data_IF_870515142038
#
_entry.id   IF_870515142038
#
_cell.length_a   1.000
_cell.length_b   1.000
_cell.length_c   1.000
_cell.angle_alpha   90.00
_cell.angle_beta   90.00
_cell.angle_gamma   90.00
#
_symmetry.space_group_name_H-M   'P 1'
#
loop_
_entity.id
_entity.type
_entity.pdbx_description
1 polymer ?
#
# COMPACT_ATOMS: atom_id res chain seq x y z
N UNK A 1 -1.79 24.96 8.98
CA UNK A 1 -1.01 23.79 9.84
C UNK A 1 -1.29 22.82 8.38
N UNK A 2 0.22 22.43 8.52
CA UNK A 2 0.58 20.85 7.85
C UNK A 2 -0.51 19.67 7.93
N UNK A 3 -0.90 18.88 7.11
CA UNK A 3 -2.02 18.07 7.37
C UNK A 3 -1.68 16.78 8.25
N UNK A 4 -0.47 16.46 8.69
CA UNK A 4 -0.26 15.49 9.41
C UNK A 4 1.07 15.68 10.39
N UNK A 5 0.97 17.06 10.57
CA UNK A 5 1.50 17.73 12.04
C UNK A 5 1.17 16.54 13.20
N UNK A 6 3.26 16.50 13.48
CA UNK A 6 3.03 15.67 15.11
C UNK A 6 2.97 13.90 14.32
N UNK A 7 2.29 13.47 13.17
CA UNK A 7 2.04 11.80 13.04
C UNK A 7 3.53 11.53 13.21
N UNK A 8 3.40 10.17 13.93
CA UNK A 8 4.90 9.32 13.40
C UNK A 8 4.00 8.04 12.77
N UNK A 9 4.60 7.85 11.26
CA UNK A 9 3.94 7.26 9.96
C UNK A 9 5.17 5.78 10.21
N UNK A 10 4.41 4.83 9.73
CA UNK A 10 5.38 3.69 9.13
C UNK A 10 4.73 3.56 7.71
N UNK A 11 5.34 3.27 6.90
CA UNK A 11 5.72 3.05 5.42
C UNK A 11 6.03 1.71 4.62
N UNK A 12 5.49 0.77 4.75
CA UNK A 12 5.67 -0.47 4.14
C UNK A 12 5.90 -0.74 2.20
N UNK A 13 6.85 -1.29 2.07
CA UNK A 13 7.44 -1.10 0.64
C UNK A 13 7.41 0.10 -0.29
N UNK A 14 7.97 0.92 0.82
CA UNK A 14 8.44 2.19 0.60
C UNK A 14 9.43 2.64 -0.37
N UNK A 15 10.37 1.38 -0.79
CA UNK A 15 11.58 1.72 -1.98
C UNK A 15 11.87 2.39 -2.92
N UNK A 16 10.56 2.16 -3.48
CA UNK A 16 10.13 2.34 -4.88
C UNK A 16 8.59 2.78 -5.30
N UNK A 17 8.15 3.38 -6.03
CA UNK A 17 6.46 3.28 -6.94
C UNK A 17 5.80 3.92 -5.91
N UNK A 18 4.48 3.57 -5.70
CA UNK A 18 3.65 4.34 -4.94
C UNK A 18 4.34 4.61 -3.22
N UNK A 19 4.85 3.08 -2.88
CA UNK A 19 5.59 3.78 -1.50
C UNK A 19 6.44 4.26 -1.50
N UNK A 20 7.25 4.82 -2.11
CA UNK A 20 8.33 5.87 -2.29
C UNK A 20 7.31 7.03 -2.28
N UNK A 21 5.94 7.63 -3.22
CA UNK A 21 5.43 8.66 -3.19
C UNK A 21 4.68 9.16 -2.05
N UNK A 22 4.14 7.96 -1.28
CA UNK A 22 3.55 7.98 -0.20
C UNK A 22 4.72 8.01 1.08
N UNK A 23 5.85 8.00 1.05
CA UNK A 23 6.83 8.39 1.98
C UNK A 23 6.77 9.67 1.96
N UNK A 24 7.25 10.30 1.01
CA UNK A 24 7.47 11.36 0.10
C UNK A 24 6.61 12.44 0.65
N UNK A 25 5.24 12.52 -0.02
CA UNK A 25 4.00 12.63 0.14
C UNK A 25 3.47 13.28 1.72
N UNK A 26 3.91 12.09 2.57
CA UNK A 26 3.42 12.43 4.12
C UNK A 26 4.59 13.40 4.98
N UNK A 27 6.24 13.21 4.29
CA UNK A 27 7.00 14.16 4.64
C UNK A 27 6.71 15.57 4.72
N UNK A 28 6.54 16.14 3.09
CA UNK A 28 5.91 17.45 1.96
C UNK A 28 4.89 17.66 3.25
N UNK A 29 3.40 16.83 3.72
CA UNK A 29 2.50 17.10 4.67
C UNK A 29 2.84 17.25 5.94
N UNK A 30 3.70 17.33 6.61
CA UNK A 30 4.80 17.82 7.66
C UNK A 30 4.36 16.61 8.54
N UNK A 31 4.91 15.20 8.58
CA UNK A 31 4.70 14.38 9.66
C UNK A 31 5.94 14.91 10.88
N UNK A 32 5.48 14.24 11.48
CA UNK A 32 7.06 14.38 12.78
C UNK A 32 8.16 13.78 12.37
N UNK A 33 7.85 11.97 12.14
CA UNK A 33 8.55 11.18 11.97
C UNK A 33 8.01 10.39 10.77
N UNK A 34 8.81 9.19 10.07
CA UNK A 34 8.82 8.23 8.82
C UNK A 34 9.59 7.24 8.90
N UNK A 35 9.12 6.07 9.59
CA UNK A 35 9.99 4.96 9.07
C UNK A 35 9.57 4.42 7.84
N UNK A 36 10.81 4.31 7.22
CA UNK A 36 10.51 3.21 5.68
C UNK A 36 11.19 1.63 5.93
N UNK A 37 10.46 0.94 5.09
CA UNK A 37 10.42 -0.82 5.17
C UNK A 37 10.55 -0.91 3.71
N UNK A 38 11.27 -1.83 3.51
CA UNK A 38 11.59 -2.54 2.16
C UNK A 38 12.42 -3.59 2.01
N UNK A 39 12.27 -4.24 1.33
CA UNK A 39 13.46 -5.68 1.63
C UNK A 39 14.68 -5.48 0.30
N UNK A 40 14.20 -4.06 -0.61
CA UNK A 40 16.22 -3.57 -0.86
C UNK A 40 16.08 -2.56 0.12
N UNK A 41 17.05 -3.00 0.62
CA UNK A 41 18.22 -1.87 1.42
C UNK A 41 18.87 -0.46 0.72
N UNK A 42 18.95 -0.64 -0.39
CA UNK A 42 19.60 0.09 -1.05
C UNK A 42 18.53 1.58 -1.63
N UNK A 43 17.30 0.68 -1.71
CA UNK A 43 16.13 1.47 -2.18
C UNK A 43 15.67 2.14 -1.03
N UNK A 44 15.79 1.51 0.37
CA UNK A 44 14.88 1.96 1.71
C UNK A 44 15.99 3.01 2.17
N UNK A 45 17.14 2.88 1.79
CA UNK A 45 17.83 3.83 2.41
C UNK A 45 17.94 5.39 1.37
N UNK A 46 17.98 5.46 0.31
CA UNK A 46 18.04 6.30 -0.01
C UNK A 46 16.23 7.36 -0.11
N UNK A 47 15.19 6.51 -0.18
CA UNK A 47 14.09 7.45 0.37
C UNK A 47 14.38 7.75 1.80
N UNK A 48 14.30 7.06 2.87
CA UNK A 48 14.49 7.76 4.36
C UNK A 48 15.37 8.88 4.06
N UNK A 49 16.75 8.71 3.23
CA UNK A 49 17.77 9.60 3.15
C UNK A 49 16.85 11.59 2.44
N UNK A 50 15.93 10.90 1.47
CA UNK A 50 15.19 11.63 0.69
C UNK A 50 14.35 12.40 2.08
N UNK A 51 13.34 11.80 2.52
CA UNK A 51 12.60 12.43 3.70
C UNK A 51 13.36 13.19 4.82
N UNK A 52 14.50 12.96 5.22
CA UNK A 52 15.42 13.76 5.73
C UNK A 52 15.57 15.17 5.32
N UNK A 53 16.25 14.88 4.05
CA UNK A 53 16.10 16.40 3.08
C UNK A 53 15.15 17.40 2.91
N UNK A 54 13.85 16.98 3.09
CA UNK A 54 12.15 17.44 3.43
C UNK A 54 12.69 18.41 4.69
N UNK A 55 13.39 17.95 6.02
CA UNK A 55 13.49 18.43 6.91
C UNK A 55 13.19 17.03 8.33
N UNK A 56 11.91 15.94 7.57
CA UNK A 56 11.25 15.34 8.80
C UNK A 56 12.46 14.33 9.14
N UNK A 57 12.07 13.88 10.71
CA UNK A 57 13.26 12.40 11.26
C UNK A 57 12.56 11.26 10.75
N UNK A 58 13.94 10.48 9.67
CA UNK A 58 13.22 9.42 9.17
C UNK A 58 14.46 8.14 9.28
N UNK A 59 14.26 6.95 9.66
CA UNK A 59 15.03 6.04 8.87
C UNK A 59 14.48 4.83 8.40
N UNK A 60 15.66 3.89 8.02
CA UNK A 60 15.02 2.92 7.27
C UNK A 60 15.14 1.87 8.09
N UNK A 61 14.03 0.53 7.91
CA UNK A 61 14.53 -0.52 8.78
C UNK A 61 14.11 -1.96 7.99
N UNK A 62 15.04 -2.56 7.55
CA UNK A 62 14.95 -3.72 6.56
C UNK A 62 14.04 -4.74 6.83
N UNK A 63 13.09 -5.10 6.30
CA UNK A 63 12.20 -6.51 6.82
C UNK A 63 11.26 -7.25 5.44
N UNK A 64 11.80 -8.52 5.71
CA UNK A 64 11.07 -9.44 5.42
C UNK A 64 9.63 -9.62 5.63
N UNK A 65 8.50 -9.14 5.22
CA UNK A 65 6.83 -9.69 5.71
C UNK A 65 6.44 -10.49 5.55
N UNK A 66 7.35 -11.69 5.21
CA UNK A 66 6.90 -13.00 4.98
C UNK A 66 7.40 -13.61 6.24
N UNK A 67 8.03 -12.78 7.38
CA UNK A 67 8.78 -13.41 8.23
C UNK A 67 7.93 -12.53 9.60
N UNK A 68 7.47 -13.48 10.26
CA UNK A 68 6.86 -12.90 11.29
C UNK A 68 7.71 -12.45 11.93
N UNK A 69 8.90 -12.82 12.59
CA UNK A 69 9.70 -11.84 13.24
C UNK A 69 10.09 -10.80 13.00
N UNK A 70 10.41 -10.55 11.54
CA UNK A 70 11.05 -9.41 10.91
C UNK A 70 10.06 -8.51 11.29
N UNK A 71 9.01 -8.58 11.27
CA UNK A 71 7.56 -8.03 11.31
C UNK A 71 7.74 -7.62 12.63
N UNK A 72 7.63 -8.45 14.13
CA UNK A 72 7.77 -7.88 15.28
C UNK A 72 8.62 -7.28 15.67
N UNK A 73 10.31 -6.87 15.40
CA UNK A 73 10.98 -6.21 15.13
C UNK A 73 11.37 -5.33 14.14
N UNK A 74 10.29 -4.72 13.28
CA UNK A 74 10.36 -3.74 12.58
C UNK A 74 9.39 -2.84 13.39
N UNK A 75 8.10 -3.16 13.64
CA UNK A 75 7.29 -2.57 14.60
C UNK A 75 8.23 -1.85 15.84
N UNK A 76 8.68 -3.01 16.70
CA UNK A 76 9.40 -2.19 17.90
C UNK A 76 10.54 -1.21 17.80
N UNK A 77 11.49 -1.62 16.63
CA UNK A 77 12.18 -0.77 16.13
C UNK A 77 11.35 0.47 15.52
N UNK A 78 10.63 0.47 15.14
CA UNK A 78 9.61 1.88 14.18
C UNK A 78 9.20 2.67 15.45
N UNK A 79 8.52 1.97 16.55
CA UNK A 79 8.22 2.63 17.71
C UNK A 79 9.32 3.12 18.45
N UNK A 80 9.90 2.64 19.04
CA UNK A 80 11.48 2.88 19.54
C UNK A 80 12.21 4.27 18.87
N UNK A 81 12.26 4.06 17.35
CA UNK A 81 12.59 5.72 16.75
C UNK A 81 11.73 6.57 16.63
N UNK A 82 10.34 6.09 16.72
CA UNK A 82 9.43 7.76 16.76
C UNK A 82 9.11 7.70 18.30
N UNK A 83 9.28 7.05 19.00
CA UNK A 83 8.83 7.39 20.51
C UNK A 83 7.02 6.72 20.00
N UNK A 84 6.76 6.31 19.38
CA UNK A 84 5.31 5.40 19.28
C UNK A 84 4.84 5.48 17.91
N UNK A 85 3.89 5.20 17.91
CA UNK A 85 3.19 4.85 16.41
C UNK A 85 1.58 5.61 16.32
N UNK A 86 1.41 6.81 15.02
CA UNK A 86 0.10 7.30 14.42
C UNK A 86 -0.35 7.10 13.30
N UNK A 87 0.47 6.41 12.40
CA UNK A 87 0.21 5.82 10.96
C UNK A 87 0.91 4.55 10.53
N UNK A 88 0.10 3.31 10.70
CA UNK A 88 0.75 2.43 9.44
C UNK A 88 0.10 2.26 7.98
N UNK A 89 1.34 2.31 7.20
CA UNK A 89 0.79 2.30 6.02
C UNK A 89 1.01 1.04 5.61
N UNK A 90 0.23 -0.17 5.37
CA UNK A 90 0.57 -1.19 4.63
C UNK A 90 0.45 -1.06 2.80
N UNK A 91 1.99 -0.73 2.36
CA UNK A 91 1.98 -0.63 0.79
C UNK A 91 2.41 -1.87 0.78
N UNK A 92 3.16 -2.59 1.14
CA UNK A 92 4.09 -3.47 0.22
C UNK A 92 3.17 -4.08 -0.30
N UNK A 93 3.47 -5.06 -1.75
CA UNK A 93 2.96 -6.27 -2.45
C UNK A 93 3.53 -6.99 -3.70
N UNK A 94 3.20 -7.78 -3.62
CA UNK A 94 3.80 -8.90 -4.99
C UNK A 94 2.26 -8.79 -5.93
N UNK A 95 2.89 -9.52 -7.12
CA UNK A 95 1.65 -9.60 -8.36
C UNK A 95 2.23 -10.81 -9.00
N UNK A 96 1.43 -11.94 -8.97
CA UNK A 96 2.09 -13.51 -9.27
C UNK A 96 2.07 -13.44 -10.77
N UNK A 97 1.49 -12.20 -11.64
CA UNK A 97 2.02 -12.54 -12.74
C UNK A 97 3.18 -11.58 -13.24
N UNK A 98 3.98 -11.76 -12.01
CA UNK A 98 5.47 -10.86 -12.65
C UNK A 98 6.59 -11.98 -11.92
N UNK A 99 6.01 -13.02 -10.99
CA UNK A 99 6.68 -13.83 -10.57
C UNK A 99 6.65 -15.29 -12.08
N UNK A 100 5.50 -15.88 -11.74
CA UNK A 100 5.22 -17.06 -12.47
C UNK A 100 5.38 -16.75 -13.52
N UNK A 101 5.62 -17.65 -14.98
CA UNK A 101 5.14 -18.16 -16.15
C UNK A 101 3.66 -18.11 -16.61
N UNK A 102 3.26 -18.83 -15.99
CA UNK A 102 1.90 -18.93 -16.09
C UNK A 102 1.17 -18.76 -14.35
N UNK A 103 0.48 -17.58 -14.44
CA UNK A 103 -0.31 -17.16 -13.37
C UNK A 103 -1.80 -17.10 -13.47
N UNK A 104 -2.15 -18.07 -14.51
CA UNK A 104 -3.58 -18.60 -14.60
C UNK A 104 -4.17 -19.66 -13.42
N UNK A 105 -5.20 -19.63 -13.71
CA UNK A 105 -6.25 -20.66 -12.49
C UNK A 105 -5.09 -21.99 -12.36
N UNK A 106 -5.18 -22.41 -13.77
CA UNK A 106 -4.37 -24.06 -13.98
C UNK A 106 -2.92 -24.16 -13.76
N UNK A 107 -1.91 -22.97 -14.06
CA UNK A 107 -0.87 -22.88 -14.50
C UNK A 107 0.04 -22.13 -12.95
N UNK A 108 -0.86 -21.48 -12.11
CA UNK A 108 0.02 -21.42 -11.03
C UNK A 108 0.12 -22.02 -9.56
N UNK A 109 1.63 -22.03 -9.79
CA UNK A 109 2.42 -22.86 -8.66
C UNK A 109 1.99 -22.43 -7.35
N UNK A 110 2.15 -23.36 -6.41
CA UNK A 110 1.56 -23.45 -5.23
C UNK A 110 2.40 -22.52 -3.96
N UNK A 111 3.56 -22.42 -4.54
CA UNK A 111 4.18 -21.69 -4.35
C UNK A 111 4.90 -20.05 -4.50
N UNK A 112 4.26 -19.93 -5.62
CA UNK A 112 3.99 -18.58 -5.75
C UNK A 112 2.56 -18.01 -5.17
N UNK A 113 1.76 -19.08 -5.26
CA UNK A 113 0.43 -18.53 -4.29
C UNK A 113 0.91 -18.20 -2.96
N UNK A 114 1.60 -19.09 -2.25
CA UNK A 114 1.85 -18.96 -0.89
C UNK A 114 2.37 -17.47 -1.25
N UNK A 115 3.64 -17.60 -2.10
CA UNK A 115 4.39 -16.30 -1.36
C UNK A 115 3.35 -14.63 -1.59
N UNK A 116 2.73 -14.75 -2.94
CA UNK A 116 1.78 -13.76 -2.80
C UNK A 116 0.22 -13.56 -1.60
N UNK A 117 0.48 -14.69 -1.11
CA UNK A 117 -1.08 -14.34 0.44
C UNK A 117 0.11 -14.38 1.68
N UNK A 118 1.01 -14.48 1.70
CA UNK A 118 2.12 -14.45 3.04
C UNK A 118 2.50 -12.32 3.00
N UNK A 119 2.66 -12.01 1.58
CA UNK A 119 3.06 -10.49 1.98
C UNK A 119 1.96 -9.46 1.29
N UNK A 120 0.86 -10.26 0.70
CA UNK A 120 -0.25 -9.15 0.37
C UNK A 120 -1.34 -9.40 1.36
N UNK A 121 -1.46 -10.53 2.21
CA UNK A 121 -2.44 -10.39 3.25
C UNK A 121 -2.04 -10.83 4.36
N UNK A 122 -1.48 -11.62 4.43
CA UNK A 122 -1.01 -12.40 5.84
C UNK A 122 0.06 -11.35 6.52
N UNK A 123 0.84 -10.66 5.62
CA UNK A 123 1.39 -9.84 6.57
C UNK A 123 0.77 -8.08 7.14
N UNK A 124 0.10 -7.94 6.01
CA UNK A 124 -1.01 -6.91 7.05
C UNK A 124 -1.51 -7.07 8.16
N UNK A 125 -2.38 -8.24 7.83
CA UNK A 125 -2.57 -8.90 9.33
C UNK A 125 -1.80 -8.91 10.71
N UNK A 126 -0.34 -9.66 10.27
CA UNK A 126 0.74 -9.12 11.54
C UNK A 126 0.94 -8.18 11.67
N UNK A 127 1.30 -6.96 11.02
CA UNK A 127 1.70 -6.35 10.99
C UNK A 127 0.55 -4.95 11.77
N UNK A 128 -0.97 -5.09 11.64
CA UNK A 128 -1.99 -4.73 12.34
C UNK A 128 -1.90 -5.31 13.83
N UNK A 129 -1.59 -6.62 13.71
CA UNK A 129 -1.46 -7.35 15.25
C UNK A 129 -0.28 -6.49 15.96
N UNK A 130 0.40 -6.52 16.26
CA UNK A 130 1.73 -6.07 16.38
C UNK A 130 1.44 -4.00 16.75
N UNK A 131 1.02 -3.78 15.49
CA UNK A 131 0.91 -2.19 15.76
C UNK A 131 -0.24 -1.85 16.33
N UNK A 132 -1.04 -2.79 16.58
CA UNK A 132 -2.52 -2.21 17.34
C UNK A 132 -2.36 -1.71 18.75
N UNK A 133 -1.60 -2.49 19.65
CA UNK A 133 -1.37 -1.95 21.15
C UNK A 133 -0.80 -0.50 21.39
N UNK A 134 0.03 -0.08 19.98
CA UNK A 134 0.94 1.37 19.84
C UNK A 134 0.29 2.28 19.32
N UNK A 135 -0.70 2.04 17.98
CA UNK A 135 -1.90 2.66 17.60
C UNK A 135 -2.97 3.10 18.70
N UNK A 136 -3.42 2.19 19.91
CA UNK A 136 -4.39 2.65 20.58
C UNK A 136 -4.19 3.06 21.70
N UNK A 137 -2.57 3.93 21.99
CA UNK A 137 -1.86 4.29 22.64
C UNK A 137 -1.48 5.43 21.69
N UNK A 138 -1.71 5.72 20.98
CA UNK A 138 -1.13 6.84 20.42
C UNK A 138 -1.78 8.14 20.74
N UNK A 139 -3.16 8.20 21.01
CA UNK A 139 -4.03 9.10 21.45
C UNK A 139 -3.97 10.85 20.47
N UNK A 140 -3.58 10.65 19.21
CA UNK A 140 -3.10 11.34 18.31
C UNK A 140 -4.41 11.21 16.87
N UNK A 141 -5.14 10.73 16.71
CA UNK A 141 -6.19 9.75 15.83
C UNK A 141 -5.40 9.37 14.78
N UNK A 142 -5.25 7.85 15.80
CA UNK A 142 -4.46 6.94 14.93
C UNK A 142 -5.36 5.76 13.61
N UNK A 143 -4.60 5.70 12.70
CA UNK A 143 -5.06 5.00 11.32
C UNK A 143 -4.64 4.06 10.92
N UNK A 144 -4.60 2.52 10.07
CA UNK A 144 -3.83 1.91 9.48
C UNK A 144 -4.74 2.41 8.22
N UNK A 145 -3.86 2.18 7.08
CA UNK A 145 -4.55 2.51 5.61
C UNK A 145 -3.58 1.28 4.97
N UNK A 146 -4.79 0.38 4.56
CA UNK A 146 -4.39 -0.74 3.51
C UNK A 146 -4.37 -0.72 1.95
N UNK A 147 -3.05 -1.20 1.14
CA UNK A 147 -3.30 -1.16 0.22
C UNK A 147 -4.04 -2.55 -0.43
N UNK A 148 -5.37 -2.34 -1.07
CA UNK A 148 -6.34 -3.38 -1.88
C UNK A 148 -6.04 -3.20 -3.19
N UNK A 149 -6.54 -3.26 -4.10
CA UNK A 149 -6.50 -2.77 -6.02
C UNK A 149 -7.84 -3.78 -6.33
N UNK A 150 -8.15 -2.36 -7.54
CA UNK A 150 -9.60 -3.06 -8.37
C UNK A 150 -9.31 -4.72 -8.67
N UNK A 151 -8.44 -4.98 -8.55
CA UNK A 151 -8.25 -6.49 -8.53
C UNK A 151 -9.02 -7.44 -7.71
N UNK A 152 -9.43 -6.50 -6.29
CA UNK A 152 -9.85 -7.29 -5.30
C UNK A 152 -11.49 -7.39 -5.60
N UNK A 153 -12.02 -6.63 -6.43
CA UNK A 153 -13.39 -6.57 -7.28
C UNK A 153 -13.67 -6.95 -8.38
N UNK A 154 -13.10 -6.80 -9.03
CA UNK A 154 -12.51 -7.55 -10.73
C UNK A 154 -12.16 -8.39 -10.75
N UNK A 155 -12.67 -9.94 -11.41
CA UNK A 155 -11.55 -11.34 -11.67
C UNK A 155 -10.77 -10.53 -12.80
N UNK A 156 -9.82 -11.45 -12.78
CA UNK A 156 -8.92 -11.63 -13.71
C UNK A 156 -8.58 -12.92 -14.60
N UNK A 157 -8.01 -12.93 -16.05
CA UNK A 157 -7.68 -13.95 -16.22
C UNK A 157 -6.27 -14.25 -15.56
N UNK A 158 -5.26 -13.74 -15.16
CA UNK A 158 -4.22 -14.24 -14.98
C UNK A 158 -4.17 -13.18 -13.33
N UNK A 159 -3.22 -13.31 -12.44
CA UNK A 159 -3.27 -12.77 -11.22
C UNK A 159 -4.30 -12.93 -10.23
N UNK A 160 -4.31 -14.71 -9.85
CA UNK A 160 -5.21 -15.07 -9.18
C UNK A 160 -5.37 -15.13 -7.80
N UNK A 161 -3.79 -15.49 -7.44
CA UNK A 161 -3.75 -15.01 -6.24
C UNK A 161 -3.70 -13.53 -5.53
N UNK A 162 -2.92 -12.86 -6.59
CA UNK A 162 -3.33 -11.11 -6.37
C UNK A 162 -5.00 -10.66 -6.01
N UNK A 163 -5.53 -11.17 -6.96
CA UNK A 163 -6.86 -10.89 -6.36
C UNK A 163 -7.48 -11.00 -5.82
N UNK A 164 -7.43 -12.52 -5.54
CA UNK A 164 -7.88 -13.30 -3.94
C UNK A 164 -7.24 -12.59 -2.44
N UNK A 165 -6.02 -11.97 -3.17
CA UNK A 165 -5.23 -11.38 -1.60
C UNK A 165 -5.93 -10.16 -1.05
N UNK A 166 -5.98 -9.32 -2.75
CA UNK A 166 -6.30 -8.02 -2.54
C UNK A 166 -8.23 -7.99 -2.27
N UNK A 167 -9.30 -8.61 -2.52
CA UNK A 167 -10.20 -9.08 -1.72
C UNK A 167 -10.00 -9.60 -0.32
N UNK A 168 -9.03 -9.91 -0.13
CA UNK A 168 -8.32 -10.55 1.04
C UNK A 168 -8.75 -8.77 2.29
N UNK A 169 -7.78 -8.47 1.52
CA UNK A 169 -7.00 -6.73 2.07
C UNK A 169 -8.77 -5.87 2.43
N UNK A 170 -9.32 -5.85 1.63
CA UNK A 170 -11.34 -5.51 1.45
C UNK A 170 -11.48 -5.73 2.90
N UNK A 171 -11.81 -7.19 2.86
CA UNK A 171 -13.04 -7.64 3.90
C UNK A 171 -12.12 -7.57 5.35
N UNK A 172 -10.11 -7.27 5.12
CA UNK A 172 -9.80 -7.81 6.62
C UNK A 172 -10.23 -6.41 7.24
N UNK A 173 -10.06 -5.03 6.42
CA UNK A 173 -9.76 -3.91 6.47
C UNK A 173 -11.41 -3.31 7.42
N UNK A 174 -12.51 -4.12 6.96
CA UNK A 174 -13.84 -3.84 7.52
C UNK A 174 -13.55 -4.72 9.09
N UNK A 175 -13.02 -5.76 8.93
CA UNK A 175 -12.97 -6.71 9.93
C UNK A 175 -12.20 -5.81 11.15
N UNK A 176 -10.92 -4.88 10.76
CA UNK A 176 -10.06 -4.47 11.55
C UNK A 176 -10.37 -3.29 11.88
N UNK A 177 -11.38 -2.72 11.49
CA UNK A 177 -12.11 -1.53 11.67
C UNK A 177 -13.37 -1.39 12.95
N UNK A 178 -13.52 -2.81 12.82
CA UNK A 178 -14.59 -3.11 13.68
C UNK A 178 -14.08 -3.29 15.31
N UNK A 179 -12.59 -3.77 15.15
CA UNK A 179 -11.97 -4.58 16.39
C UNK A 179 -10.81 -3.39 17.15
N UNK A 180 -10.79 -2.29 16.16
CA UNK A 180 -9.76 -1.42 16.75
C UNK A 180 -10.84 0.43 17.01
N UNK A 181 -12.13 0.09 16.58
CA UNK A 181 -12.70 1.25 16.97
C UNK A 181 -13.24 1.41 18.38
N UNK A 182 -13.21 2.56 19.15
CA UNK A 182 -13.35 4.01 18.34
C UNK A 182 -11.37 4.91 18.29
N UNK A 183 -10.82 3.79 18.86
CA UNK A 183 -9.35 4.00 18.54
C UNK A 183 -8.64 4.60 17.56
N UNK A 184 -8.82 3.75 16.55
CA UNK A 184 -8.23 3.51 15.58
C UNK A 184 -8.62 3.59 14.45
N UNK A 185 -8.72 4.25 13.42
CA UNK A 185 -9.55 3.99 11.84
C UNK A 185 -9.00 3.15 11.09
N UNK A 186 -9.36 2.25 10.34
CA UNK A 186 -8.71 1.22 9.33
C UNK A 186 -9.69 1.30 8.15
N UNK A 187 -8.55 1.74 6.78
CA UNK A 187 -9.56 2.07 5.63
C UNK A 187 -8.55 1.36 5.08
N UNK A 188 -8.39 1.03 3.27
CA UNK A 188 -8.19 0.63 2.03
C UNK A 188 -8.44 1.38 0.96
N UNK A 189 -7.22 1.63 -0.13
CA UNK A 189 -7.59 2.23 -1.38
C UNK A 189 -6.73 1.04 -2.07
N UNK A 190 -8.19 1.89 -3.10
CA UNK A 190 -8.27 0.65 -4.49
C UNK A 190 -7.60 1.06 -6.11
N UNK A 191 -6.03 0.97 -6.01
CA UNK A 191 -5.53 1.64 -7.13
C UNK A 191 -6.13 0.83 -8.30
N UNK A 192 -6.01 1.45 -9.64
CA UNK A 192 -5.87 1.31 -10.54
C UNK A 192 -4.92 0.77 -11.12
N UNK A 193 -4.60 1.10 -12.61
CA UNK A 193 -3.18 1.19 -13.26
C UNK A 193 -2.39 2.27 -12.85
N UNK A 194 -1.74 2.17 -12.29
CA UNK A 194 -0.53 3.58 -11.35
C UNK A 194 0.84 3.09 -12.17
N UNK A 195 1.31 4.35 -12.68
CA UNK A 195 2.84 4.49 -13.40
C UNK A 195 3.79 4.20 -12.19
N UNK A 196 4.31 2.78 -12.38
CA UNK A 196 4.88 2.36 -11.51
C UNK A 196 6.51 1.70 -12.01
N UNK A 197 7.12 1.67 -10.76
CA UNK A 197 8.04 0.14 -11.72
C UNK A 197 7.55 -1.24 -12.12
N UNK A 198 6.45 -1.60 -10.97
CA UNK A 198 5.49 -2.46 -11.42
C UNK A 198 4.97 -2.67 -12.61
N UNK A 199 4.10 -1.47 -12.57
CA UNK A 199 3.37 -1.20 -14.27
C UNK A 199 3.92 -1.21 -15.73
N UNK A 200 5.09 -0.29 -15.32
CA UNK A 200 6.40 0.05 -16.31
C UNK A 200 7.12 -1.35 -16.90
N UNK A 201 7.37 -2.27 -15.66
CA UNK A 201 8.25 -3.37 -16.11
C UNK A 201 7.16 -4.45 -16.76
N UNK A 202 5.82 -4.91 -16.52
CA UNK A 202 4.82 -5.19 -17.51
C UNK A 202 4.99 -4.77 -18.99
N UNK A 203 4.60 -3.29 -19.19
CA UNK A 203 4.55 -2.84 -20.10
C UNK A 203 5.55 -3.12 -20.76
N UNK A 204 7.14 -3.18 -20.49
CA UNK A 204 8.65 -3.70 -21.24
C UNK A 204 8.03 -4.96 -21.33
N UNK A 205 7.91 -6.05 -20.62
CA UNK A 205 8.38 -7.51 -20.53
C UNK A 205 7.16 -7.75 -22.15
N UNK A 206 6.35 -6.49 -22.57
CA UNK A 206 5.08 -6.82 -23.19
C UNK A 206 5.45 -6.71 -24.85
N UNK A 207 5.23 -8.07 -25.71
CA UNK A 207 5.65 -8.62 -26.88
C UNK A 207 4.89 -7.45 -28.22
N UNK A 208 3.90 -6.78 -27.48
CA UNK A 208 3.07 -5.97 -27.93
C UNK A 208 2.92 -4.66 -27.01
N UNK A 209 3.85 -3.70 -27.04
CA UNK A 209 3.62 -2.33 -26.08
C UNK A 209 2.78 -1.53 -26.66
N UNK A 210 2.18 -1.30 -27.53
CA UNK A 210 0.94 -0.38 -27.98
C UNK A 210 0.01 -0.83 -27.29
N UNK A 211 -0.45 -2.23 -27.53
CA UNK A 211 -1.55 -2.87 -27.52
C UNK A 211 -1.79 -2.79 -25.60
N UNK A 212 -0.83 -3.54 -25.31
CA UNK A 212 -0.76 -3.31 -23.59
C UNK A 212 -1.25 -1.92 -23.19
N UNK A 213 -0.04 -1.00 -23.61
CA UNK A 213 -0.79 0.67 -23.34
C UNK A 213 -1.90 0.65 -23.35
N UNK A 214 -2.10 0.41 -24.40
CA UNK A 214 -3.92 1.03 -24.64
C UNK A 214 -4.91 0.11 -23.73
N UNK A 215 -4.55 -1.12 -23.38
CA UNK A 215 -5.33 -2.53 -22.73
C UNK A 215 -5.54 -1.56 -21.31
N UNK A 216 -4.23 -1.02 -20.74
CA UNK A 216 -3.66 -0.67 -19.15
C UNK A 216 -4.18 1.01 -18.97
N UNK A 217 -4.47 1.98 -19.96
CA UNK A 217 -5.46 2.87 -20.08
C UNK A 217 -6.92 3.15 -20.86
N UNK A 218 -6.74 2.26 -21.28
CA UNK A 218 -8.07 2.43 -21.70
C UNK A 218 -9.73 1.36 -20.87
N UNK A 219 -8.64 0.76 -19.95
CA UNK A 219 -9.58 0.30 -18.57
C UNK A 219 -9.78 1.53 -18.18
N UNK A 220 -9.30 2.69 -18.06
CA UNK A 220 -9.86 3.70 -16.85
C UNK A 220 -10.84 4.90 -18.06
N UNK A 221 -11.80 5.55 -17.01
CA UNK A 221 -12.81 6.81 -17.76
C UNK A 221 -11.78 7.71 -17.92
N UNK A 222 -10.79 7.78 -17.21
CA UNK A 222 -9.72 9.03 -17.42
C UNK A 222 -8.48 8.47 -18.19
N UNK A 223 -8.49 8.68 -19.45
CA UNK A 223 -7.38 7.32 -20.49
C UNK A 223 -6.26 7.36 -20.33
N UNK A 224 -5.54 7.31 -19.05
CA UNK A 224 -4.33 7.50 -18.74
C UNK A 224 -3.81 6.68 -17.16
N UNK A 225 -2.85 6.32 -17.18
CA UNK A 225 -2.14 5.54 -15.90
C UNK A 225 -2.49 6.81 -14.75
N UNK A 226 -2.82 6.31 -13.87
CA UNK A 226 -2.75 7.62 -12.68
C UNK A 226 -0.74 7.46 -11.97
N UNK A 227 -0.84 8.36 -11.40
CA UNK A 227 0.44 9.05 -10.86
C UNK A 227 0.55 8.51 -9.28
N UNK A 228 2.00 8.39 -8.93
CA UNK A 228 2.07 7.92 -7.70
C UNK A 228 1.79 8.58 -6.95
N UNK A 229 1.68 10.21 -6.90
CA UNK A 229 1.26 11.41 -6.23
C UNK A 229 0.02 11.65 -5.86
N UNK A 230 -0.91 10.80 -6.52
CA UNK A 230 -2.21 10.99 -6.75
C UNK A 230 -2.58 10.11 -5.35
N UNK A 231 -1.88 8.46 -5.28
CA UNK A 231 -2.35 7.82 -4.44
C UNK A 231 -1.79 8.49 -2.65
N UNK A 232 -0.56 9.25 -3.26
CA UNK A 232 0.10 9.62 -1.85
C UNK A 232 -0.88 10.69 -1.39
N UNK A 233 -1.96 11.63 -2.12
CA UNK A 233 -2.31 12.34 -1.67
C UNK A 233 -3.62 11.79 -1.11
N UNK A 234 -4.33 10.87 -1.32
CA UNK A 234 -5.28 10.44 -1.02
C UNK A 234 -4.63 9.64 0.63
N UNK A 235 -3.88 9.19 0.06
CA UNK A 235 -3.04 8.52 1.65
C UNK A 235 -3.07 9.37 2.75
N UNK A 236 -2.45 10.59 2.67
CA UNK A 236 -2.46 11.51 2.96
C UNK A 236 -3.54 12.06 3.80
N UNK A 237 -4.71 12.26 3.05
CA UNK A 237 -6.20 12.88 3.32
C UNK A 237 -6.50 11.58 4.57
N UNK A 238 -6.25 10.09 4.22
CA UNK A 238 -6.83 9.23 5.09
C UNK A 238 -5.95 9.16 6.24
N UNK A 239 -4.57 10.02 6.06
CA UNK A 239 -3.89 9.75 7.42
C UNK A 239 -4.16 10.49 8.44
N UNK A 240 -4.76 11.75 7.80
CA UNK A 240 -5.47 12.76 8.84
C UNK A 240 -6.25 13.02 9.19
N UNK A 241 -6.61 14.01 9.95
CA UNK A 241 -8.13 14.36 11.10
C UNK A 241 -8.70 14.69 10.29
N UNK A 242 -8.73 15.17 8.91
CA UNK A 242 -9.28 15.48 7.83
C UNK A 242 -10.99 14.48 6.98
N UNK A 243 -10.47 13.05 7.68
CA UNK A 243 -10.78 11.93 7.28
C UNK A 243 -11.64 11.34 8.62
N UNK A 244 -11.13 12.02 9.75
CA UNK A 244 -11.75 11.32 11.26
C UNK A 244 -12.92 10.68 11.24
N UNK A 245 -13.97 10.87 10.26
CA UNK A 245 -15.34 10.19 10.48
C UNK A 245 -15.26 8.89 9.24
N UNK A 246 -14.16 8.57 8.29
CA UNK A 246 -14.05 7.70 7.42
C UNK A 246 -13.51 6.43 8.15
N UNK A 247 -14.13 5.20 8.34
CA UNK A 247 -13.76 4.24 8.58
C UNK A 247 -14.27 2.91 8.39
N UNK A 248 -13.44 1.66 7.90
CA UNK A 248 -13.83 0.43 7.32
C UNK A 248 -13.80 0.32 5.72
N UNK A 249 -13.71 1.57 4.74
CA UNK A 249 -14.24 1.97 3.69
C UNK A 249 -13.24 1.34 2.90
N UNK A 250 -13.64 1.16 1.35
CA UNK A 250 -12.72 0.66 0.18
C UNK A 250 -12.62 2.22 -0.46
N UNK A 251 -11.61 2.21 -0.62
CA UNK A 251 -11.86 4.03 -1.72
C UNK A 251 -10.76 3.59 -2.69
N UNK A 252 -11.93 4.20 -4.06
CA UNK A 252 -11.00 3.72 -5.44
C UNK A 252 -10.30 5.17 -5.83
N UNK A 253 -9.32 4.96 -6.50
CA UNK A 253 -8.49 5.19 -6.58
C UNK A 253 -7.61 4.63 -8.28
N UNK A 254 -8.99 4.70 -9.13
CA UNK A 254 -8.62 4.15 -10.24
C UNK A 254 -9.26 4.75 -11.58
N UNK A 255 -9.24 6.29 -11.58
CA UNK A 255 -9.61 7.00 -12.84
C UNK A 255 -11.41 6.72 -13.41
N UNK A 256 -12.16 5.90 -12.61
CA UNK A 256 -13.27 4.79 -12.99
C UNK A 256 -13.37 4.16 -13.35
N UNK A 257 -12.27 3.26 -13.57
CA UNK A 257 -12.17 1.85 -13.95
C UNK A 257 -13.36 0.97 -13.04
N UNK A 258 -14.20 1.14 -11.91
CA UNK A 258 -15.02 0.15 -11.26
C UNK A 258 -16.39 0.78 -11.64
N UNK A 259 -16.31 2.15 -12.55
CA UNK A 259 -17.62 2.71 -12.21
C UNK A 259 -18.36 2.66 -13.72
N UNK A 260 -17.36 2.17 -14.72
CA UNK A 260 -17.70 1.47 -16.10
C UNK A 260 -17.34 0.40 -16.92
N UNK A 261 -17.79 -0.38 -17.67
CA UNK A 261 -18.25 -1.59 -18.29
C UNK A 261 -16.92 -1.33 -19.33
N UNK A 262 -15.79 -0.67 -19.60
CA UNK A 262 -15.07 -0.36 -20.41
C UNK A 262 -15.14 -0.38 -22.10
N UNK A 263 -16.39 0.35 -22.52
CA UNK A 263 -17.20 0.65 -24.07
C UNK A 263 -16.73 1.80 -23.86
N UNK A 264 -16.01 2.39 -24.80
CA UNK A 264 -16.93 3.66 -25.32
C UNK A 264 -17.90 3.82 -26.29
N UNK A 265 -18.67 4.89 -26.04
CA UNK A 265 -19.64 4.76 -27.83
C UNK A 265 -18.98 6.14 -28.11
#
# INVERSE_FOLDING_TARGET
MTQLAGKRILVTGAGQGMGQAIALGMAAAGAEAIVVTDVNAANGEAISAAVREIGVKATFIKADLRSGTDIESLIDGAVTFMGGLDCLVNNAGVIDSQIADDATIEGLDEATWDLVMDVNLKAIWLMTKYAAPHLRASGRGATIINSASVSGINGTKAGVAYGASKAGVIQFTKSSALYLAPDVRVNCYLPGTIETPMSLGHLEASSNREDTLSRMTGAHLLPRMGEPSEVADLVCFLASDQSSFITGVAIPIDGGMLAWRGVRS
#
